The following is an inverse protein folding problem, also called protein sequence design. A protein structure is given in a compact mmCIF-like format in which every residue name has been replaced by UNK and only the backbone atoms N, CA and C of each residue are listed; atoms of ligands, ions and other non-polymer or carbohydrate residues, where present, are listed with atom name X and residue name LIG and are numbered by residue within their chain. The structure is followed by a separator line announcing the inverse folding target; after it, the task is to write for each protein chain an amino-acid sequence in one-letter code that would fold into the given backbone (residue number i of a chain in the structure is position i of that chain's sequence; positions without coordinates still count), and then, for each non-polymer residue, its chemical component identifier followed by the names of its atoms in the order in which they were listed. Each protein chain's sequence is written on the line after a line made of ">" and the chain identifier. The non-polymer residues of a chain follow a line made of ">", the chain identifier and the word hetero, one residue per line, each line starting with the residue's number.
data_IF_537323106313
#
_entry.id   IF_537323106313
#
_cell.length_a   1.000
_cell.length_b   1.000
_cell.length_c   1.000
_cell.angle_alpha   90.00
_cell.angle_beta   90.00
_cell.angle_gamma   90.00
#
_symmetry.space_group_name_H-M   'P 1'
#
loop_
_entity.id
_entity.type
_entity.pdbx_description
1 polymer ?
#
# COMPACT_ATOMS: atom_id res chain seq x y z
N UNK A 1 -32.00 -37.82 -15.24
CA UNK A 1 -32.08 -36.39 -14.19
C UNK A 1 -30.84 -36.63 -13.49
N UNK A 2 -30.57 -37.69 -12.79
CA UNK A 2 -29.38 -38.04 -11.62
C UNK A 2 -28.40 -37.34 -11.82
N UNK A 3 -28.23 -37.48 -13.33
CA UNK A 3 -26.41 -37.11 -14.13
C UNK A 3 -25.97 -35.23 -14.26
N UNK A 4 -27.68 -34.84 -14.68
CA UNK A 4 -27.31 -33.36 -14.70
C UNK A 4 -27.96 -32.63 -13.37
N UNK A 5 -28.02 -33.40 -12.12
CA UNK A 5 -28.03 -32.70 -10.80
C UNK A 5 -26.43 -32.99 -10.31
N UNK A 6 -25.69 -34.02 -10.47
CA UNK A 6 -24.26 -34.42 -10.24
C UNK A 6 -23.53 -32.65 -11.03
N UNK A 7 -23.58 -32.54 -12.27
CA UNK A 7 -23.16 -32.01 -12.93
C UNK A 7 -23.17 -30.39 -12.12
N UNK A 8 -24.35 -29.74 -12.05
CA UNK A 8 -24.59 -28.77 -11.34
C UNK A 8 -23.97 -28.39 -9.61
N UNK A 9 -24.15 -30.02 -9.04
CA UNK A 9 -22.82 -29.61 -7.51
C UNK A 9 -21.56 -29.27 -7.78
N UNK A 10 -21.29 -30.15 -8.97
CA UNK A 10 -19.80 -30.01 -9.51
C UNK A 10 -19.46 -27.94 -9.55
N UNK A 11 -19.82 -27.31 -10.37
CA UNK A 11 -20.17 -26.19 -10.85
C UNK A 11 -19.92 -24.74 -9.92
N UNK A 12 -20.87 -25.25 -8.39
CA UNK A 12 -20.47 -24.53 -7.57
C UNK A 12 -19.91 -23.76 -6.42
N UNK A 13 -18.77 -24.54 -6.50
CA UNK A 13 -17.62 -24.17 -5.74
C UNK A 13 -16.92 -22.89 -6.42
N UNK A 14 -17.16 -23.24 -7.86
CA UNK A 14 -16.55 -21.68 -8.74
C UNK A 14 -17.18 -20.32 -8.38
N UNK A 15 -18.00 -20.04 -8.32
CA UNK A 15 -18.98 -18.85 -8.04
C UNK A 15 -18.91 -18.57 -6.55
N UNK A 16 -17.49 -19.10 -6.09
CA UNK A 16 -16.95 -18.54 -4.20
C UNK A 16 -15.72 -18.03 -4.39
N UNK A 17 -15.11 -18.15 -5.62
CA UNK A 17 -13.86 -17.75 -5.34
C UNK A 17 -13.89 -16.07 -5.87
N UNK A 18 -12.74 -15.39 -5.13
CA UNK A 18 -12.16 -14.06 -5.86
C UNK A 18 -13.23 -13.29 -4.74
N UNK A 19 -13.82 -12.89 -3.99
CA UNK A 19 -14.13 -11.63 -3.16
C UNK A 19 -12.55 -11.07 -2.42
N UNK A 20 -12.97 -9.53 -2.65
CA UNK A 20 -12.11 -8.85 -2.77
C UNK A 20 -12.33 -7.89 -1.30
N UNK A 21 -11.36 -8.97 -0.22
CA UNK A 21 -11.32 -8.53 1.41
C UNK A 21 -10.71 -6.89 1.46
N UNK A 22 -11.46 -6.04 2.53
CA UNK A 22 -11.08 -5.12 3.19
C UNK A 22 -9.96 -5.84 3.83
N UNK A 23 -8.74 -4.98 4.50
CA UNK A 23 -7.60 -5.02 5.30
C UNK A 23 -7.99 -4.00 6.40
N UNK A 24 -7.99 -4.22 7.73
CA UNK A 24 -8.80 -2.64 8.78
C UNK A 24 -7.61 -3.40 9.65
N UNK A 25 -6.88 -4.10 9.80
CA UNK A 25 -5.81 -3.65 10.40
C UNK A 25 -4.63 -4.34 10.03
N UNK A 26 -3.22 -4.01 11.23
CA UNK A 26 -1.64 -4.79 11.21
C UNK A 26 -2.00 -6.05 10.56
N UNK A 27 -2.80 -7.25 11.38
CA UNK A 27 -2.82 -8.48 11.51
C UNK A 27 -3.37 -8.83 10.24
N UNK A 28 -4.44 -8.23 9.99
CA UNK A 28 -5.31 -8.57 8.61
C UNK A 28 -4.25 -8.45 7.47
N UNK A 29 -3.71 -7.33 7.41
CA UNK A 29 -2.66 -7.50 6.31
C UNK A 29 -1.43 -8.31 6.41
N UNK A 30 -1.03 -8.73 7.84
CA UNK A 30 0.38 -9.66 7.70
C UNK A 30 -0.53 -10.75 7.42
N UNK A 31 -1.55 -11.66 7.87
CA UNK A 31 -2.07 -12.43 7.49
C UNK A 31 -2.56 -13.13 5.76
N UNK A 32 -2.90 -12.18 5.92
CA UNK A 32 -3.26 -11.68 4.46
C UNK A 32 -1.38 -11.71 3.35
N UNK A 33 -0.52 -11.36 3.29
CA UNK A 33 0.62 -11.28 2.88
C UNK A 33 1.43 -12.91 3.06
N UNK A 34 1.33 -13.35 4.51
CA UNK A 34 1.77 -14.77 4.70
C UNK A 34 1.44 -15.75 4.02
N UNK A 35 -0.43 -15.66 4.36
CA UNK A 35 -0.73 -16.19 3.32
C UNK A 35 -0.66 -16.49 1.82
N UNK A 36 -0.02 -15.66 1.32
CA UNK A 36 0.67 -15.22 -0.12
C UNK A 36 -0.12 -14.74 -1.60
N UNK A 37 -1.51 -13.93 -0.55
CA UNK A 37 -2.91 -13.13 -0.97
C UNK A 37 -2.13 -12.40 -1.93
N UNK A 38 -2.96 -11.30 -2.80
CA UNK A 38 -1.96 -10.08 -3.22
C UNK A 38 -3.19 -9.31 -2.96
N UNK A 39 -2.26 -8.33 -2.13
CA UNK A 39 -2.70 -6.77 -1.62
C UNK A 39 -2.56 -6.11 -2.22
N UNK A 40 -3.76 -5.34 -2.27
CA UNK A 40 -3.16 -4.47 -3.38
C UNK A 40 -3.73 -2.82 -2.13
N UNK A 41 -2.91 -1.69 -2.29
CA UNK A 41 -3.05 -0.56 -1.54
C UNK A 41 -3.63 0.83 -2.30
N UNK A 42 -4.54 1.35 -1.69
CA UNK A 42 -5.09 2.93 -2.12
C UNK A 42 -4.74 3.82 -1.25
N UNK A 43 -4.48 4.81 -1.71
CA UNK A 43 -4.09 5.95 -0.41
C UNK A 43 -4.86 7.34 -0.60
N UNK A 44 -5.34 8.31 -0.20
CA UNK A 44 -6.47 9.31 -0.18
C UNK A 44 -5.36 10.25 0.27
N UNK A 45 -4.21 11.34 -0.21
CA UNK A 45 -3.64 11.80 0.15
C UNK A 45 -4.19 13.16 0.76
N UNK A 46 -5.24 13.68 0.19
CA UNK A 46 -5.80 14.88 0.70
C UNK A 46 -5.86 14.50 2.32
N UNK A 47 -6.47 12.88 2.58
CA UNK A 47 -6.73 13.14 4.15
C UNK A 47 -5.41 12.05 5.14
N UNK A 48 -4.10 12.64 4.08
CA UNK A 48 -2.81 12.44 5.21
C UNK A 48 -2.38 13.77 5.65
N UNK A 49 -1.40 13.53 6.86
CA UNK A 49 -0.59 14.73 7.08
C UNK A 49 0.60 14.51 6.10
N UNK A 50 0.71 15.76 5.47
CA UNK A 50 2.03 15.97 4.42
C UNK A 50 3.24 16.25 5.70
N UNK A 51 4.49 15.90 4.85
CA UNK A 51 5.57 16.70 5.75
C UNK A 51 6.13 16.74 4.36
N UNK A 52 6.76 17.83 3.24
CA UNK A 52 7.65 18.54 2.53
C UNK A 52 8.76 18.70 3.28
N UNK A 53 9.90 18.72 3.02
CA UNK A 53 11.12 19.58 3.03
C UNK A 53 11.22 19.67 4.53
N UNK A 54 11.38 18.87 5.40
CA UNK A 54 11.05 18.98 6.98
C UNK A 54 10.09 19.42 7.61
N UNK A 55 9.31 20.30 6.46
CA UNK A 55 7.90 21.03 7.53
C UNK A 55 6.87 20.14 7.52
N UNK A 56 6.15 20.54 8.26
CA UNK A 56 4.21 20.08 8.42
C UNK A 56 3.51 20.93 7.89
N UNK A 57 2.80 20.63 6.25
CA UNK A 57 2.36 21.21 5.21
C UNK A 57 0.63 21.04 6.15
N UNK A 58 0.19 22.40 6.18
CA UNK A 58 -1.07 22.78 6.68
C UNK A 58 -2.25 21.98 5.82
N UNK A 59 -1.96 21.61 4.46
CA UNK A 59 -2.80 20.83 3.41
C UNK A 59 -2.03 19.82 3.08
N UNK A 60 -2.28 18.86 2.66
CA UNK A 60 -1.90 17.74 1.55
C UNK A 60 -2.62 18.25 0.50
N UNK A 61 -2.21 16.95 -0.56
CA UNK A 61 -2.31 17.01 -2.09
C UNK A 61 -3.75 16.39 -2.27
N UNK A 62 -4.79 16.92 -2.93
CA UNK A 62 -5.84 16.51 -3.52
C UNK A 62 -5.48 14.97 -4.53
N UNK A 63 -5.03 14.25 -3.91
CA UNK A 63 -4.88 12.95 -5.14
C UNK A 63 -5.06 11.84 -4.57
N UNK A 64 -5.19 10.60 -4.93
CA UNK A 64 -5.42 9.29 -4.94
C UNK A 64 -3.98 8.51 -5.47
N UNK A 65 -3.56 7.95 -4.97
CA UNK A 65 -2.40 6.90 -4.88
C UNK A 65 -3.22 5.09 -5.04
N UNK A 66 -2.21 4.83 -5.78
CA UNK A 66 -2.42 3.13 -5.89
C UNK A 66 -1.37 2.29 -6.24
N UNK A 67 -0.97 1.19 -5.31
CA UNK A 67 -0.04 0.20 -5.69
C UNK A 67 0.21 -1.57 -4.75
N UNK A 68 0.15 -1.98 -5.39
CA UNK A 68 0.21 -3.42 -5.32
C UNK A 68 1.42 -3.21 -3.86
N UNK A 69 1.07 -4.17 -2.76
CA UNK A 69 1.73 -4.29 -1.66
C UNK A 69 2.78 -5.53 -1.83
N UNK A 70 3.79 -5.47 -3.08
CA UNK A 70 4.58 -6.70 -3.35
C UNK A 70 5.93 -6.40 -2.39
N UNK A 71 6.96 -7.10 -2.98
CA UNK A 71 8.36 -7.03 -2.60
C UNK A 71 8.36 -6.88 -0.87
N UNK A 72 7.76 -7.77 -0.08
CA UNK A 72 7.68 -7.08 1.84
C UNK A 72 8.63 -7.48 2.44
N UNK A 73 9.09 -7.01 3.46
CA UNK A 73 9.20 -7.29 4.72
C UNK A 73 8.86 -6.75 5.96
N UNK A 74 9.43 -7.87 7.08
CA UNK A 74 8.61 -7.95 8.23
C UNK A 74 9.71 -7.88 9.06
N UNK A 75 9.59 -6.58 9.89
CA UNK A 75 10.56 -6.76 11.14
C UNK A 75 9.85 -6.57 12.13
N UNK A 76 10.27 -8.00 13.09
CA UNK A 76 9.42 -8.08 15.06
C UNK A 76 10.33 -6.73 15.79
N UNK A 77 9.25 -6.64 16.56
CA UNK A 77 10.50 -5.22 17.44
C UNK A 77 11.33 -6.10 17.99
N UNK A 78 12.25 -4.93 18.04
CA UNK A 78 13.60 -5.13 18.37
C UNK A 78 14.41 -5.62 17.15
N UNK A 79 14.36 -6.33 16.16
CA UNK A 79 15.31 -6.92 15.24
C UNK A 79 16.22 -6.55 14.92
N UNK A 80 15.97 -5.13 14.59
CA UNK A 80 16.96 -3.71 13.85
C UNK A 80 16.65 -2.66 14.80
N UNK A 81 16.72 -2.65 16.10
CA UNK A 81 16.52 -1.92 16.85
C UNK A 81 15.46 -1.01 16.66
N UNK A 82 13.97 -1.29 16.54
CA UNK A 82 12.74 -0.79 16.08
C UNK A 82 11.68 -0.72 17.15
N UNK A 83 11.54 0.08 18.11
CA UNK A 83 10.60 -0.12 18.90
C UNK A 83 9.01 -0.60 18.46
N UNK A 84 8.67 -0.60 17.67
CA UNK A 84 7.72 -1.11 16.96
C UNK A 84 7.48 -2.03 15.70
N UNK A 85 6.85 -3.37 15.92
CA UNK A 85 7.04 -4.15 14.47
C UNK A 85 6.44 -3.28 13.73
N UNK A 86 7.02 -3.90 12.31
CA UNK A 86 6.49 -3.52 11.13
C UNK A 86 6.56 -4.13 9.94
N UNK A 87 5.68 -3.88 8.93
CA UNK A 87 6.41 -4.42 7.26
C UNK A 87 6.19 -2.81 6.35
N UNK A 88 7.12 -3.28 5.24
CA UNK A 88 7.55 -2.43 4.40
C UNK A 88 7.50 -3.36 3.03
N UNK A 89 6.84 -2.29 2.32
CA UNK A 89 7.31 -2.60 0.70
C UNK A 89 7.48 -1.45 -0.01
N UNK A 90 8.02 -1.43 -1.51
CA UNK A 90 8.17 -0.37 -1.99
C UNK A 90 8.22 -0.66 -3.76
N UNK A 91 8.08 0.28 -4.35
CA UNK A 91 8.18 -0.15 -5.73
C UNK A 91 8.66 1.32 -6.65
N UNK A 92 9.39 0.95 -7.89
CA UNK A 92 10.28 2.05 -8.21
C UNK A 92 9.22 2.12 -10.19
N UNK A 93 9.00 3.23 -10.06
CA UNK A 93 8.02 3.51 -11.45
C UNK A 93 9.08 4.66 -12.45
N UNK A 94 9.23 4.08 -13.84
CA UNK A 94 9.37 5.48 -14.38
C UNK A 94 8.10 5.93 -14.93
N UNK A 95 8.42 7.42 -14.90
CA UNK A 95 7.12 8.34 -15.50
C UNK A 95 7.35 9.61 -16.19
N UNK A 96 6.54 9.99 -16.86
CA UNK A 96 6.59 11.35 -17.23
C UNK A 96 6.80 12.04 -16.32
N UNK A 97 7.62 13.46 -15.98
CA UNK A 97 8.43 14.19 -15.18
C UNK A 97 6.52 15.28 -14.41
N UNK A 98 5.94 15.09 -13.79
CA UNK A 98 4.91 16.07 -13.68
C UNK A 98 5.33 17.33 -13.16
N UNK A 99 6.46 17.78 -12.98
CA UNK A 99 7.31 19.16 -12.59
C UNK A 99 7.65 19.52 -13.86
N UNK A 100 7.62 19.28 -14.84
CA UNK A 100 8.40 19.63 -15.91
C UNK A 100 9.01 18.65 -17.27
N UNK A 101 9.88 18.57 -18.13
CA UNK A 101 10.28 18.02 -18.93
C UNK A 101 10.90 16.09 -18.64
N UNK A 102 10.51 16.03 -19.41
CA UNK A 102 11.51 14.25 -19.16
C UNK A 102 10.76 13.35 -18.24
N UNK A 103 11.61 12.66 -17.60
CA UNK A 103 11.31 11.29 -17.07
C UNK A 103 11.74 11.16 -15.57
N UNK A 104 11.32 10.33 -14.83
CA UNK A 104 11.72 10.51 -13.43
C UNK A 104 11.22 9.23 -12.71
N UNK A 105 12.07 8.41 -12.45
CA UNK A 105 11.59 7.17 -11.21
C UNK A 105 11.00 8.15 -10.35
N UNK A 106 9.65 7.56 -10.20
CA UNK A 106 8.52 7.59 -9.01
C UNK A 106 9.16 6.15 -7.99
N UNK A 107 9.96 6.48 -6.82
CA UNK A 107 9.95 5.61 -5.65
C UNK A 107 8.56 5.63 -4.72
N UNK A 108 7.77 4.59 -4.85
CA UNK A 108 7.43 4.87 -3.22
C UNK A 108 7.37 3.89 -2.40
N UNK A 109 7.83 4.16 -1.47
CA UNK A 109 7.61 2.91 0.20
C UNK A 109 6.51 2.85 1.15
N UNK A 110 6.02 2.15 1.26
CA UNK A 110 5.31 1.64 2.46
C UNK A 110 5.66 1.66 3.50
N UNK A 111 5.26 1.75 4.64
CA UNK A 111 5.73 1.81 6.46
C UNK A 111 4.51 1.19 6.98
N UNK A 112 3.77 0.07 6.84
CA UNK A 112 3.02 -0.16 8.33
C UNK A 112 3.12 -0.50 9.13
N UNK A 113 3.09 -0.15 10.59
CA UNK A 113 3.27 -0.03 12.23
C UNK A 113 2.39 -1.35 12.51
N UNK A 114 3.05 -1.66 13.34
CA UNK A 114 2.23 -2.64 14.11
C UNK A 114 0.77 -1.91 14.82
N UNK A 115 0.49 -0.89 15.38
CA UNK A 115 -0.60 0.11 16.05
C UNK A 115 -1.34 0.31 14.47
N UNK A 116 -0.87 0.01 12.93
CA UNK A 116 -1.15 0.70 11.96
C UNK A 116 -1.50 1.79 11.52
N UNK A 117 -0.32 2.29 12.03
CA UNK A 117 0.37 3.91 11.75
C UNK A 117 1.05 3.38 10.07
N UNK A 118 0.52 4.25 9.18
CA UNK A 118 1.06 3.69 7.85
C UNK A 118 1.91 5.39 7.57
N UNK A 119 3.22 5.19 6.92
CA UNK A 119 3.81 6.29 6.14
C UNK A 119 3.92 5.97 4.84
N UNK A 120 3.73 6.76 4.24
CA UNK A 120 4.05 6.52 2.79
C UNK A 120 5.25 7.50 2.65
N UNK A 121 6.36 7.46 1.52
CA UNK A 121 7.71 8.07 1.12
C UNK A 121 7.34 8.09 -0.43
N UNK A 122 7.14 8.77 -0.90
CA UNK A 122 7.59 9.33 -2.38
C UNK A 122 8.37 10.53 -2.40
N UNK A 123 9.05 9.71 -3.43
CA UNK A 123 10.44 10.10 -3.80
C UNK A 123 10.47 9.97 -5.50
N UNK A 124 10.65 11.53 -6.61
CA UNK A 124 10.99 11.54 -7.72
C UNK A 124 12.55 12.07 -7.59
N UNK A 125 13.44 10.71 -8.36
CA UNK A 125 14.80 10.63 -8.61
C UNK A 125 14.95 10.64 -10.20
N UNK A 126 16.06 11.57 -10.74
CA UNK A 126 16.16 11.83 -12.02
C UNK A 126 16.71 10.74 -12.69
N UNK A 127 16.31 9.92 -13.72
CA UNK A 127 15.81 9.30 -14.40
C UNK A 127 17.90 8.79 -14.81
N UNK A 128 18.63 9.99 -15.04
CA UNK A 128 20.05 10.00 -15.44
C UNK A 128 21.07 9.67 -14.35
N UNK A 129 21.16 10.93 -13.64
CA UNK A 129 21.76 11.11 -12.60
C UNK A 129 21.75 10.78 -11.07
N UNK A 130 20.46 9.96 -10.87
CA UNK A 130 20.05 9.13 -9.71
C UNK A 130 19.72 10.34 -8.54
N UNK A 131 20.31 11.88 -8.87
CA UNK A 131 19.96 12.42 -7.30
C UNK A 131 18.16 12.54 -7.46
N UNK A 132 17.70 12.60 -5.77
CA UNK A 132 16.70 12.79 -5.21
C UNK A 132 16.46 14.57 -6.10
N UNK A 133 15.37 14.34 -6.64
CA UNK A 133 14.74 15.87 -6.81
C UNK A 133 13.35 16.68 -6.26
N UNK A 134 12.66 15.40 -5.53
CA UNK A 134 11.51 16.06 -4.65
C UNK A 134 11.36 14.48 -3.90
N UNK A 135 11.12 14.95 -2.88
CA UNK A 135 10.70 13.91 -1.35
C UNK A 135 9.77 14.39 -0.56
N UNK A 136 8.70 13.52 -0.49
CA UNK A 136 7.25 13.61 0.37
C UNK A 136 7.12 12.56 1.28
N UNK A 137 7.04 12.76 2.34
CA UNK A 137 6.38 11.85 3.44
C UNK A 137 4.44 12.44 3.61
N UNK A 138 4.21 11.28 3.79
CA UNK A 138 2.59 11.34 3.75
C UNK A 138 2.56 10.30 5.30
N UNK A 139 2.10 10.65 6.25
CA UNK A 139 1.70 9.90 7.24
C UNK A 139 0.23 10.16 7.91
N UNK A 140 -0.94 8.93 7.73
CA UNK A 140 -2.23 8.25 7.92
C UNK A 140 -2.10 6.88 8.91
N UNK A 141 -3.16 6.12 8.96
CA UNK A 141 -3.63 5.24 9.72
C UNK A 141 -4.36 4.16 8.44
N UNK A 142 -4.02 3.04 8.71
CA UNK A 142 -4.68 1.69 8.04
C UNK A 142 -6.64 2.20 8.29
N UNK A 143 -6.72 2.09 6.91
CA UNK A 143 -8.47 2.38 7.04
C UNK A 143 -9.43 1.39 7.60
N UNK A 144 -9.74 2.64 8.85
CA UNK A 144 -10.85 1.45 9.52
C UNK A 144 -12.17 2.19 9.54
N UNK A 145 -13.47 2.07 9.25
CA UNK A 145 -14.29 2.77 8.59
C UNK A 145 -13.95 3.96 8.54
N UNK A 146 -14.46 5.51 8.66
CA UNK A 146 -14.15 6.61 8.56
C UNK A 146 -12.82 7.29 9.02
N UNK A 147 -12.28 6.30 9.75
CA UNK A 147 -10.81 6.55 10.23
C UNK A 147 -9.44 6.08 9.09
N UNK A 148 -8.51 6.85 9.18
CA UNK A 148 -7.56 6.56 8.39
C UNK A 148 -7.53 6.30 6.66
N UNK A 149 -6.37 6.90 6.12
CA UNK A 149 -6.25 7.15 4.68
C UNK A 149 -5.36 5.89 4.27
N UNK A 150 -5.50 5.18 4.26
CA UNK A 150 -4.57 3.49 3.95
C UNK A 150 -5.52 2.81 3.62
N UNK A 151 -5.73 2.14 2.21
CA UNK A 151 -7.15 0.93 2.46
C UNK A 151 -6.00 -0.04 1.76
N UNK A 152 -6.19 -1.06 2.50
CA UNK A 152 -5.96 -2.22 1.99
C UNK A 152 -6.72 -3.65 1.48
N UNK A 153 -6.54 -4.21 0.35
CA UNK A 153 -7.76 -4.88 -0.27
C UNK A 153 -6.55 -6.25 -0.49
N UNK A 154 -6.71 -7.78 0.21
CA UNK A 154 -6.68 -8.87 -0.52
C UNK A 154 -7.70 -9.45 -1.38
N UNK A 155 -6.73 -10.15 -2.26
CA UNK A 155 -7.51 -10.61 -3.53
C UNK A 155 -7.07 -11.88 -3.92
N UNK A 156 -8.10 -12.41 -3.46
CA UNK A 156 -8.08 -14.01 -3.82
C UNK A 156 -7.10 -14.36 -5.62
#
# INVERSE_FOLDING_TARGET
>A
MKKFLLVAFLLMPALLMAKTQKLESFEQLMDALKEGKTVKAVFYYKDCQLISDNEIEDKSVDAVGGMNFETWEFFAKGSIRNLEAFVVSSTSKLIANPLGDGYVYNYVKIKVKENGKVKITANYVDSVSHEETMSENFFTEINKGEVGAAHFFAVE
#
